data_IF_336421942006
#
_entry.id   IF_336421942006
#
_cell.length_a   1.000
_cell.length_b   1.000
_cell.length_c   1.000
_cell.angle_alpha   90.00
_cell.angle_beta   90.00
_cell.angle_gamma   90.00
#
_symmetry.space_group_name_H-M   'P 1'
#
loop_
_entity.id
_entity.type
_entity.pdbx_description
1 polymer ?
#
# COMPACT_ATOMS: atom_id res chain seq x y z
N UNK A 1 18.02 9.78 7.29
CA UNK A 1 16.63 9.94 6.45
C UNK A 1 15.40 10.85 6.56
N UNK A 2 15.20 12.17 6.26
CA UNK A 2 15.01 13.79 6.22
C UNK A 2 14.01 13.97 5.81
N UNK A 3 13.41 15.21 6.41
CA UNK A 3 12.31 15.80 5.10
C UNK A 3 12.90 16.29 3.93
N UNK A 4 13.85 16.10 3.36
CA UNK A 4 14.13 16.49 2.10
C UNK A 4 14.29 15.14 1.51
N UNK A 5 14.30 13.85 1.94
CA UNK A 5 14.38 13.18 1.34
C UNK A 5 13.32 11.98 0.66
N UNK A 6 13.25 12.55 -0.82
CA UNK A 6 11.93 11.93 -1.44
C UNK A 6 11.55 10.92 -1.88
N UNK A 7 12.49 10.31 -1.49
CA UNK A 7 12.60 8.70 -1.58
C UNK A 7 11.81 8.26 -0.29
N UNK A 8 11.68 8.60 0.97
CA UNK A 8 11.22 8.23 2.43
C UNK A 8 9.90 8.66 2.64
N UNK A 9 9.24 7.86 3.26
CA UNK A 9 7.57 8.33 3.76
C UNK A 9 7.32 9.48 4.34
N UNK A 10 8.58 10.09 5.08
CA UNK A 10 8.85 11.79 5.57
C UNK A 10 8.70 12.47 5.11
N UNK A 11 9.72 12.35 3.72
CA UNK A 11 9.70 13.55 2.48
C UNK A 11 9.04 13.66 1.87
N UNK A 12 8.22 12.31 1.38
CA UNK A 12 6.89 12.46 0.81
C UNK A 12 5.74 12.96 1.76
N UNK A 13 5.81 12.77 3.23
CA UNK A 13 4.58 13.51 4.14
C UNK A 13 5.09 15.10 3.88
N UNK A 14 6.39 15.86 3.64
CA UNK A 14 7.29 16.79 4.12
C UNK A 14 6.46 17.79 2.66
N UNK A 15 6.85 17.03 1.36
CA UNK A 15 6.36 17.65 0.41
C UNK A 15 5.20 17.59 -0.34
N UNK A 16 4.20 16.57 0.51
CA UNK A 16 2.73 16.37 0.22
C UNK A 16 2.37 15.79 -1.03
N UNK A 17 3.47 15.18 -1.76
CA UNK A 17 3.28 14.27 -2.51
C UNK A 17 3.14 12.89 -2.21
N UNK A 18 2.75 12.13 -3.21
CA UNK A 18 2.61 10.44 -3.28
C UNK A 18 3.30 9.49 -4.06
N UNK A 19 3.76 8.10 -4.00
CA UNK A 19 4.08 7.13 -4.48
C UNK A 19 4.47 5.63 -3.23
N UNK A 20 5.18 4.76 -4.22
CA UNK A 20 5.39 3.56 -3.26
C UNK A 20 5.48 3.97 -1.79
N UNK A 21 6.01 4.75 -1.08
CA UNK A 21 6.30 4.73 0.34
C UNK A 21 5.44 5.41 1.28
N UNK A 22 4.67 5.65 0.40
CA UNK A 22 3.28 7.09 0.62
C UNK A 22 1.99 6.76 -0.01
N UNK A 23 1.10 5.87 -0.23
CA UNK A 23 0.64 5.20 -1.22
C UNK A 23 -0.86 6.29 -0.39
N UNK A 24 -1.29 6.83 -1.98
CA UNK A 24 -2.89 7.74 -1.22
C UNK A 24 -3.97 6.27 -1.21
N UNK A 25 -4.93 6.52 0.28
CA UNK A 25 -5.45 5.77 0.87
C UNK A 25 -6.29 5.35 -0.57
N UNK A 26 -6.38 4.05 -1.32
CA UNK A 26 -7.40 3.69 -1.86
C UNK A 26 -8.60 3.66 -0.94
N UNK A 27 -9.76 4.26 -1.39
CA UNK A 27 -10.78 4.07 -1.12
C UNK A 27 -11.45 2.53 -1.32
N UNK A 28 -11.31 1.36 -0.18
CA UNK A 28 -11.39 -0.12 -0.47
C UNK A 28 -12.92 -0.39 -0.94
N UNK A 29 -13.46 -0.18 -2.31
CA UNK A 29 -14.36 -0.74 -2.36
C UNK A 29 -14.07 -1.71 -2.22
N UNK A 30 -15.42 -2.20 -1.33
CA UNK A 30 -15.37 -3.00 -0.32
C UNK A 30 -15.38 -4.53 -1.33
N UNK A 31 -14.79 -5.46 -1.42
CA UNK A 31 -14.12 -6.32 -2.17
C UNK A 31 -13.50 -7.29 -1.31
N UNK A 32 -13.81 -8.52 -0.32
CA UNK A 32 -13.70 -9.45 -0.68
C UNK A 32 -13.27 -10.32 -2.14
N UNK A 33 -12.13 -10.21 -1.62
CA UNK A 33 -10.71 -10.99 -2.25
C UNK A 33 -9.73 -11.53 -1.64
N UNK A 34 -10.08 -11.82 -0.70
CA UNK A 34 -8.39 -12.28 0.29
C UNK A 34 -9.20 -13.96 1.34
N UNK A 35 -9.92 -14.54 0.56
CA UNK A 35 -10.28 -15.79 1.09
C UNK A 35 -10.55 -16.72 -0.28
N UNK A 36 -9.50 -18.01 -0.26
CA UNK A 36 -9.97 -18.96 -1.09
C UNK A 36 -9.13 -18.59 -2.24
N UNK A 37 -8.26 -18.90 -2.12
CA UNK A 37 -6.70 -20.20 -2.97
C UNK A 37 -6.28 -20.95 -2.27
N UNK A 38 -6.73 -21.87 -1.93
CA UNK A 38 -6.45 -23.13 -1.00
C UNK A 38 -7.44 -24.14 -0.38
N UNK A 39 -8.21 -24.58 -1.36
CA UNK A 39 -8.85 -25.97 -0.98
C UNK A 39 -8.80 -27.09 -2.81
N UNK A 40 -8.34 -27.78 -2.15
CA UNK A 40 -8.55 -28.82 -3.57
C UNK A 40 -6.76 -28.84 -3.58
N UNK A 41 -6.28 -30.43 -3.07
CA UNK A 41 -6.76 -31.55 -3.40
C UNK A 41 -6.74 -32.76 -2.47
N UNK A 42 -7.74 -33.28 -2.29
CA UNK A 42 -7.82 -35.10 -1.72
C UNK A 42 -7.83 -36.08 -2.77
N UNK A 43 -6.90 -37.28 -3.03
CA UNK A 43 -7.03 -38.48 -3.46
C UNK A 43 -5.95 -39.09 -3.52
#
# INVERSE_FOLDING_TARGET
MGKGDIRTKRGKIFRGTYGNRRLKKRRKKKAADATKTGKGETT
#
